data_IF_218729047496
#
_entry.id   IF_218729047496
#
_cell.length_a   1.000
_cell.length_b   1.000
_cell.length_c   1.000
_cell.angle_alpha   90.00
_cell.angle_beta   90.00
_cell.angle_gamma   90.00
#
_symmetry.space_group_name_H-M   'P 1'
#
loop_
_entity.id
_entity.type
_entity.pdbx_description
1 polymer ?
#
# COMPACT_ATOMS: atom_id res chain seq x y z
N UNK A 1 -27.14 8.55 5.92
CA UNK A 1 -26.59 7.30 6.14
C UNK A 1 -26.39 6.53 6.67
N UNK A 2 -26.15 4.86 6.49
CA UNK A 2 -26.05 4.50 7.91
C UNK A 2 -24.07 4.29 7.72
N UNK A 3 -23.46 4.38 8.86
CA UNK A 3 -21.86 4.34 9.13
C UNK A 3 -21.41 3.25 9.32
N UNK A 4 -20.34 2.64 9.54
CA UNK A 4 -19.44 3.42 8.33
C UNK A 4 -20.04 3.06 6.86
N UNK A 5 -19.15 3.45 6.06
CA UNK A 5 -19.59 2.91 4.51
C UNK A 5 -17.97 3.30 3.70
N UNK A 6 -17.89 2.91 2.82
CA UNK A 6 -16.61 2.47 2.22
C UNK A 6 -17.21 3.45 0.27
N UNK A 7 -16.10 4.10 -0.33
CA UNK A 7 -15.67 4.35 -0.69
C UNK A 7 -14.81 3.94 -1.94
N UNK A 8 -14.54 3.01 -2.90
CA UNK A 8 -13.25 3.48 -3.07
C UNK A 8 -13.20 3.78 -4.70
N UNK A 9 -12.20 4.35 -4.29
CA UNK A 9 -11.26 5.46 -5.65
C UNK A 9 -10.77 4.83 -6.55
N UNK A 10 -10.24 3.41 -6.63
CA UNK A 10 -9.51 2.57 -7.63
C UNK A 10 -9.24 1.48 -6.80
N UNK A 11 -8.46 -0.09 -7.85
CA UNK A 11 -8.64 -0.73 -7.27
C UNK A 11 -9.69 -1.93 -6.96
N UNK A 12 -11.00 -1.44 -7.58
CA UNK A 12 -11.67 -2.66 -7.77
C UNK A 12 -12.24 -3.56 -8.61
N UNK A 13 -11.95 -3.09 -9.76
CA UNK A 13 -12.07 -4.27 -10.47
C UNK A 13 -10.52 -4.68 -11.80
N UNK A 14 -9.35 -3.81 -10.89
CA UNK A 14 -8.07 -3.80 -11.08
C UNK A 14 -7.01 -3.90 -10.30
N UNK A 15 -5.60 -4.09 -10.25
CA UNK A 15 -4.63 -4.33 -9.50
C UNK A 15 -4.18 -3.13 -8.55
N UNK A 16 -4.26 -2.05 -9.68
CA UNK A 16 -3.44 -0.67 -9.37
C UNK A 16 -4.32 0.42 -9.00
N UNK A 17 -3.86 1.62 -8.19
CA UNK A 17 -4.57 2.59 -7.74
C UNK A 17 -4.90 2.17 -6.58
N UNK A 18 -4.53 1.59 -5.95
CA UNK A 18 -4.94 1.42 -4.33
C UNK A 18 -5.47 2.74 -4.00
N UNK A 19 -7.08 2.97 -3.61
CA UNK A 19 -7.08 3.75 -2.80
C UNK A 19 -8.61 4.01 -2.71
N UNK A 20 -8.98 4.08 -1.15
CA UNK A 20 -10.46 3.81 -0.77
C UNK A 20 -10.52 4.54 0.56
N UNK A 21 -11.96 5.27 0.39
CA UNK A 21 -12.41 5.94 1.62
C UNK A 21 -13.24 5.44 2.65
N UNK A 22 -12.80 5.14 3.71
CA UNK A 22 -13.57 5.18 4.89
C UNK A 22 -14.05 6.46 5.70
N UNK A 23 -15.85 6.56 5.35
CA UNK A 23 -16.33 7.07 5.77
C UNK A 23 -16.94 7.05 7.07
N UNK A 24 -16.26 7.17 8.47
CA UNK A 24 -16.68 6.65 9.55
C UNK A 24 -17.86 7.64 10.24
N UNK A 25 -18.14 8.52 9.82
CA UNK A 25 -18.93 9.26 10.53
C UNK A 25 -19.94 10.60 9.40
N UNK A 26 -20.52 11.56 9.46
CA UNK A 26 -21.30 12.54 8.69
C UNK A 26 -19.55 13.69 8.25
N UNK A 27 -18.51 13.69 9.60
CA UNK A 27 -17.59 14.97 9.47
C UNK A 27 -15.98 14.27 9.40
N UNK A 28 -15.86 12.67 9.30
CA UNK A 28 -14.83 11.91 9.61
C UNK A 28 -14.81 11.04 8.92
N UNK A 29 -13.83 10.98 7.60
CA UNK A 29 -13.02 10.13 6.90
C UNK A 29 -12.01 9.99 7.24
N UNK A 30 -11.51 8.35 6.85
CA UNK A 30 -10.12 7.68 6.60
C UNK A 30 -9.58 7.38 5.24
N UNK A 31 -8.62 7.79 4.63
CA UNK A 31 -8.13 7.37 3.53
C UNK A 31 -6.94 6.03 3.68
N UNK A 32 -7.19 5.04 2.84
CA UNK A 32 -6.07 4.11 2.76
C UNK A 32 -5.85 3.71 1.86
N UNK A 33 -4.53 4.17 1.66
CA UNK A 33 -3.94 3.86 0.55
C UNK A 33 -3.79 5.10 -0.64
N UNK A 34 -2.98 5.89 -1.56
CA UNK A 34 -3.46 7.00 -2.53
C UNK A 34 -2.46 6.41 -3.28
N UNK A 35 -2.55 5.30 -4.38
CA UNK A 35 -1.80 4.61 -5.66
C UNK A 35 -1.84 5.06 -6.97
N UNK A 36 -0.66 5.01 -7.77
CA UNK A 36 -0.87 5.09 -9.36
C UNK A 36 -1.35 4.01 -9.71
N UNK A 37 -2.12 4.44 -11.15
CA UNK A 37 -2.29 3.72 -11.94
C UNK A 37 -1.51 2.72 -12.72
N UNK A 38 -1.38 1.83 -12.79
CA UNK A 38 -0.23 1.26 -14.01
C UNK A 38 -1.09 0.38 -15.42
N UNK A 39 0.29 0.24 -16.45
CA UNK A 39 -0.23 -0.70 -17.57
C UNK A 39 -1.65 -0.72 -17.89
N UNK A 40 -2.34 -1.62 -18.45
CA UNK A 40 -3.59 -1.76 -19.39
C UNK A 40 -5.03 -0.55 -18.43
N UNK A 41 -4.45 -0.38 -16.98
CA UNK A 41 -5.28 0.34 -16.03
C UNK A 41 -5.62 2.25 -16.49
N UNK A 42 -4.12 2.26 -17.54
CA UNK A 42 -4.16 2.96 -17.36
C UNK A 42 -5.00 3.85 -18.91
N UNK A 43 -5.50 2.97 -19.60
CA UNK A 43 -6.68 3.32 -20.47
C UNK A 43 -6.44 1.61 -21.44
N UNK A 44 -7.71 1.74 -22.42
CA UNK A 44 -8.02 0.79 -23.21
C UNK A 44 -7.11 0.16 -24.25
N UNK A 45 -5.95 1.77 -24.52
CA UNK A 45 -5.02 2.02 -25.52
C UNK A 45 -3.56 2.02 -25.07
N UNK A 46 -3.19 2.05 -23.73
CA UNK A 46 -2.34 1.95 -22.48
C UNK A 46 -1.22 3.28 -22.51
N UNK A 47 -2.12 4.10 -23.04
CA UNK A 47 -1.61 5.47 -22.60
C UNK A 47 -2.43 6.66 -20.90
N UNK A 48 -1.23 6.94 -20.59
CA UNK A 48 -1.52 7.57 -19.03
C UNK A 48 -2.14 8.19 -19.30
N UNK A 49 -3.30 7.84 -19.31
CA UNK A 49 -4.50 9.27 -19.04
C UNK A 49 -4.57 10.26 -18.34
N UNK A 50 -3.95 11.45 -17.74
CA UNK A 50 -4.50 12.33 -16.83
C UNK A 50 -5.28 12.49 -16.10
N UNK A 51 -6.52 12.36 -16.42
CA UNK A 51 -7.59 11.69 -15.75
C UNK A 51 -7.48 10.97 -14.55
N UNK A 52 -6.63 9.68 -14.54
CA UNK A 52 -6.82 8.50 -14.02
C UNK A 52 -5.72 9.26 -12.37
N UNK A 53 -4.88 10.15 -12.59
CA UNK A 53 -3.98 10.68 -11.95
C UNK A 53 -4.31 11.60 -10.60
N UNK A 54 -5.59 12.64 -11.48
CA UNK A 54 -6.23 13.58 -10.81
C UNK A 54 -6.50 13.55 -9.46
N UNK A 55 -7.08 13.80 -7.88
CA UNK A 55 -7.47 13.67 -7.30
C UNK A 55 -8.88 14.43 -7.94
N UNK A 56 -10.06 13.69 -7.88
CA UNK A 56 -11.49 13.98 -8.45
C UNK A 56 -12.91 14.17 -7.25
N UNK A 57 -12.33 13.43 -6.09
CA UNK A 57 -13.02 13.54 -5.16
C UNK A 57 -12.51 14.19 -4.42
N UNK A 58 -13.82 14.84 -3.05
CA UNK A 58 -13.60 16.11 -1.85
C UNK A 58 -12.67 15.26 -0.85
N UNK A 59 -12.10 16.25 -0.16
CA UNK A 59 -10.96 15.87 0.36
C UNK A 59 -11.75 16.14 2.21
N UNK A 60 -12.95 16.96 1.98
CA UNK A 60 -13.70 17.39 3.30
C UNK A 60 -14.01 16.13 4.28
N UNK A 61 -13.68 16.17 5.00
CA UNK A 61 -13.44 15.44 6.86
C UNK A 61 -12.32 14.11 6.23
N UNK A 62 -11.60 14.18 5.58
CA UNK A 62 -10.40 13.36 5.56
C UNK A 62 -9.62 13.48 6.37
N UNK A 63 -9.27 13.08 7.24
CA UNK A 63 -8.63 13.44 8.92
C UNK A 63 -7.38 12.35 8.74
N UNK A 64 -6.62 11.97 8.01
CA UNK A 64 -5.60 10.96 7.68
C UNK A 64 -5.50 10.52 5.81
N UNK A 65 -4.25 10.10 5.95
CA UNK A 65 -4.47 8.74 4.77
C UNK A 65 -3.48 7.70 5.68
N UNK A 66 -3.85 6.35 5.80
CA UNK A 66 -2.91 5.52 6.06
C UNK A 66 -2.09 4.65 4.98
N UNK A 67 -0.97 4.56 5.02
CA UNK A 67 -0.69 3.66 3.88
C UNK A 67 -0.18 2.25 4.18
N UNK A 68 -0.67 1.12 3.68
CA UNK A 68 -0.56 -0.38 3.77
C UNK A 68 1.09 -0.61 3.49
N UNK A 69 1.74 -0.11 2.64
CA UNK A 69 3.01 -0.61 2.08
C UNK A 69 3.48 0.44 1.29
N UNK A 70 4.71 0.57 0.60
CA UNK A 70 4.93 1.51 0.00
C UNK A 70 5.55 1.00 -1.72
N UNK A 71 4.92 0.48 -2.04
CA UNK A 71 4.46 0.56 -3.62
C UNK A 71 3.50 1.37 -4.46
N UNK A 72 4.31 1.47 -5.40
CA UNK A 72 3.81 3.21 -6.09
C UNK A 72 2.16 2.77 -6.55
N UNK A 73 1.66 1.68 -6.72
CA UNK A 73 0.35 1.11 -6.87
C UNK A 73 -0.57 1.60 -5.62
N UNK A 74 0.21 1.99 -4.58
CA UNK A 74 -0.50 2.30 -3.14
C UNK A 74 0.05 3.22 -2.49
N UNK A 75 0.87 4.10 -3.31
CA UNK A 75 1.42 4.90 -2.46
C UNK A 75 1.40 6.47 -3.29
N UNK A 76 1.76 5.97 -5.05
CA UNK A 76 2.18 6.98 -6.08
C UNK A 76 1.55 8.40 -6.07
N UNK A 77 0.35 7.91 -5.56
CA UNK A 77 -0.73 9.33 -6.27
C UNK A 77 -0.57 10.29 -4.74
N UNK A 78 0.25 10.08 -3.60
CA UNK A 78 0.31 10.86 -2.84
C UNK A 78 0.70 12.63 -3.20
N UNK A 79 1.65 12.46 -4.19
CA UNK A 79 2.01 14.06 -4.54
C UNK A 79 0.81 14.28 -4.99
N UNK A 80 -0.03 13.95 -6.24
CA UNK A 80 -1.32 14.68 -6.52
C UNK A 80 -2.51 15.03 -4.87
N UNK A 81 -2.66 14.16 -4.47
CA UNK A 81 -3.48 13.90 -3.10
C UNK A 81 -2.60 15.82 -2.62
N UNK A 82 -1.65 15.90 -2.17
CA UNK A 82 -0.67 17.14 -1.62
C UNK A 82 -1.43 18.35 -2.68
N UNK A 83 -1.16 18.49 -3.71
CA UNK A 83 -1.52 19.06 -4.94
C UNK A 83 -2.67 19.43 -5.13
N UNK A 84 -3.78 18.60 -4.59
CA UNK A 84 -4.95 18.65 -4.77
C UNK A 84 -5.72 19.32 -3.03
N UNK A 85 -4.60 19.50 -2.13
CA UNK A 85 -4.74 20.37 -0.83
C UNK A 85 -4.93 19.49 0.41
N UNK A 86 -4.53 18.08 0.68
CA UNK A 86 -4.74 17.61 1.37
C UNK A 86 -3.90 18.13 2.46
N UNK A 87 -4.67 18.16 3.68
CA UNK A 87 -3.24 18.47 4.83
C UNK A 87 -3.05 17.63 6.10
N UNK A 88 -3.95 16.60 5.65
CA UNK A 88 -3.96 15.81 7.10
C UNK A 88 -2.26 14.84 7.15
N UNK A 89 -1.96 14.00 8.03
CA UNK A 89 -0.88 13.32 8.42
C UNK A 89 -1.19 11.82 7.61
N UNK A 90 0.20 11.36 7.31
CA UNK A 90 0.15 10.34 6.56
C UNK A 90 0.74 8.94 7.50
N UNK A 91 -0.18 8.24 8.03
CA UNK A 91 0.20 7.39 8.76
C UNK A 91 0.61 6.07 7.71
N UNK A 92 1.37 5.42 8.71
CA UNK A 92 2.81 4.38 8.44
C UNK A 92 3.39 3.68 9.41
N UNK A 93 3.67 2.53 8.76
CA UNK A 93 4.65 1.75 9.62
C UNK A 93 5.93 2.01 9.80
N UNK A 94 7.05 2.02 10.93
CA UNK A 94 8.00 2.88 10.90
C UNK A 94 9.26 2.04 10.18
N UNK A 95 8.97 0.88 9.59
CA UNK A 95 9.60 0.74 8.14
C UNK A 95 9.16 1.89 6.86
N UNK A 96 8.05 1.68 6.80
CA UNK A 96 7.68 2.68 5.74
C UNK A 96 7.92 4.07 5.33
N UNK A 97 7.75 3.93 6.92
CA UNK A 97 7.97 5.88 7.25
C UNK A 97 9.54 6.25 7.14
N UNK A 98 10.76 4.94 6.57
CA UNK A 98 11.93 5.52 6.23
C UNK A 98 11.90 5.28 4.31
N UNK A 99 10.88 4.63 4.44
CA UNK A 99 10.45 4.13 2.24
C UNK A 99 10.07 4.76 1.65
N UNK A 100 9.48 5.53 2.38
CA UNK A 100 8.26 6.09 1.60
C UNK A 100 9.36 7.59 1.19
N UNK A 101 9.84 8.07 1.41
CA UNK A 101 10.34 8.84 1.02
C UNK A 101 11.44 8.96 -0.25
N UNK A 102 11.63 8.13 -0.26
CA UNK A 102 12.45 7.86 -1.10
C UNK A 102 11.84 7.15 -2.67
N UNK A 103 10.40 6.47 -2.28
CA UNK A 103 9.97 5.98 -3.78
C UNK A 103 9.15 7.36 -3.64
N UNK A 104 8.69 7.54 -2.65
CA UNK A 104 7.62 9.35 -3.37
C UNK A 104 9.11 10.24 -3.93
N UNK A 105 10.08 10.41 -3.98
CA UNK A 105 10.94 10.73 -4.77
C UNK A 105 11.11 10.57 -5.73
N UNK A 106 11.27 9.60 -6.71
CA UNK A 106 10.83 9.01 -7.92
C UNK A 106 9.66 9.24 -8.34
N UNK A 107 8.25 8.89 -7.65
CA UNK A 107 7.50 8.98 -8.05
C UNK A 107 6.95 10.90 -8.63
N UNK A 108 7.43 11.43 -7.65
CA UNK A 108 7.72 12.80 -8.20
C UNK A 108 8.53 13.34 -9.07
N UNK A 109 9.42 13.01 -9.43
CA UNK A 109 10.83 13.14 -10.52
C UNK A 109 10.08 12.58 -11.95
N UNK A 110 8.95 11.42 -11.43
CA UNK A 110 8.34 11.29 -12.92
C UNK A 110 7.16 11.96 -13.04
N UNK A 111 6.29 12.51 -12.35
CA UNK A 111 4.93 13.05 -12.61
C UNK A 111 5.36 14.05 -12.63
N UNK A 112 6.32 14.78 -11.77
CA UNK A 112 5.86 16.11 -11.54
C UNK A 112 7.08 17.58 -12.00
N UNK A 113 8.34 17.03 -11.79
CA UNK A 113 9.49 17.54 -11.82
C UNK A 113 11.35 17.09 -11.48
N UNK A 114 11.94 17.03 -12.20
CA UNK A 114 13.09 17.03 -12.14
C UNK A 114 14.16 18.00 -11.40
N UNK A 115 13.39 19.06 -11.38
CA UNK A 115 14.23 20.43 -10.50
C UNK A 115 14.65 19.80 -8.79
N UNK A 116 15.82 19.60 -8.47
CA UNK A 116 16.03 19.26 -7.48
C UNK A 116 15.58 20.08 -6.06
N UNK A 117 15.24 21.09 -6.07
CA UNK A 117 14.99 22.05 -5.18
C UNK A 117 13.20 22.34 -5.31
N UNK A 118 12.75 21.85 -6.25
CA UNK A 118 11.47 21.37 -5.67
C UNK A 118 11.32 20.10 -5.49
N UNK A 119 11.79 19.18 -5.81
CA UNK A 119 12.31 17.50 -4.88
C UNK A 119 12.84 17.76 -3.70
N UNK A 120 13.41 18.76 -3.00
CA UNK A 120 13.48 18.84 -1.60
C UNK A 120 12.43 19.58 -0.76
N UNK A 121 12.48 20.38 -1.94
CA UNK A 121 10.67 20.78 -0.65
C UNK A 121 9.43 19.78 -0.87
N UNK A 122 9.39 19.26 -1.50
CA UNK A 122 8.51 17.84 -1.45
C UNK A 122 8.75 17.05 -0.31
N UNK A 123 9.95 16.25 -0.18
CA UNK A 123 10.19 15.65 0.69
C UNK A 123 10.78 15.90 1.98
N UNK A 124 10.86 17.54 1.86
CA UNK A 124 10.56 18.21 3.25
C UNK A 124 8.90 18.24 3.96
N UNK A 125 8.51 18.37 3.10
CA UNK A 125 6.69 18.26 3.32
C UNK A 125 6.26 16.88 3.45
N UNK A 126 6.57 15.79 2.64
CA UNK A 126 6.54 14.76 3.48
C UNK A 126 6.72 14.20 4.55
N UNK A 127 8.11 14.47 4.91
CA UNK A 127 8.58 13.91 6.40
C UNK A 127 8.01 14.76 7.38
N UNK A 128 7.48 15.92 7.47
CA UNK A 128 6.32 16.45 7.89
C UNK A 128 5.20 16.07 8.33
N UNK A 129 4.98 15.24 7.38
CA UNK A 129 3.10 14.95 7.54
C UNK A 129 3.61 13.17 7.69
N UNK A 130 4.67 12.24 7.61
CA UNK A 130 4.85 11.35 8.01
C UNK A 130 4.41 11.06 9.54
N UNK A 131 3.54 10.07 10.08
CA UNK A 131 3.73 9.59 11.17
C UNK A 131 3.96 8.25 11.33
N UNK A 132 4.85 7.88 12.07
CA UNK A 132 5.09 6.51 12.02
C UNK A 132 4.51 5.38 13.23
N UNK A 133 3.98 4.48 13.15
CA UNK A 133 2.92 3.94 13.69
C UNK A 133 3.95 2.50 14.32
N UNK A 134 4.23 2.09 15.30
CA UNK A 134 4.72 0.90 15.80
C UNK A 134 3.50 -0.22 15.43
N UNK A 135 3.97 -1.85 15.44
CA UNK A 135 3.08 -2.38 14.98
C UNK A 135 2.24 -3.11 16.12
N UNK A 136 0.75 -3.44 16.21
CA UNK A 136 0.45 -3.43 16.91
C UNK A 136 -0.21 -3.18 18.24
N UNK A 137 0.43 -1.97 18.30
CA UNK A 137 -0.60 -0.36 19.15
C UNK A 137 -1.53 -0.02 18.17
N UNK A 138 -2.60 0.20 18.83
CA UNK A 138 -3.83 1.52 19.05
C UNK A 138 -3.34 2.37 18.80
N UNK A 139 -3.31 3.38 18.00
CA UNK A 139 -3.34 5.04 18.10
C UNK A 139 -4.68 5.39 17.48
N UNK A 140 -5.55 6.52 18.01
CA UNK A 140 -6.51 7.56 18.42
C UNK A 140 -6.04 8.20 17.53
N UNK A 141 -7.11 8.32 16.37
CA UNK A 141 -7.11 9.15 15.58
C UNK A 141 -8.67 10.05 15.42
N UNK A 142 -9.27 9.48 16.25
CA UNK A 142 -10.78 10.00 16.45
C UNK A 142 -11.21 10.17 18.10
N UNK A 143 -11.21 10.88 19.00
CA UNK A 143 -11.95 11.46 20.20
C UNK A 143 -13.12 12.09 20.43
N UNK A 144 -13.46 12.03 19.31
CA UNK A 144 -15.37 12.81 19.39
C UNK A 144 -16.59 12.03 20.48
N UNK A 145 -17.12 13.30 20.77
CA UNK A 145 -18.47 12.74 21.49
C UNK A 145 -19.25 11.49 21.07
N UNK A 146 -19.69 11.80 19.70
CA UNK A 146 -20.45 10.77 18.35
C UNK A 146 -19.03 9.75 18.06
N UNK A 147 -17.66 9.70 18.00
CA UNK A 147 -17.26 8.98 17.49
C UNK A 147 -15.92 8.54 18.08
N UNK A 148 -15.34 7.34 18.27
CA UNK A 148 -14.30 7.03 18.63
C UNK A 148 -13.37 6.07 17.53
N UNK A 149 -12.60 6.83 16.97
CA UNK A 149 -12.06 5.96 15.71
C UNK A 149 -10.26 5.61 16.14
N UNK A 150 -9.62 4.31 15.97
CA UNK A 150 -8.45 3.90 16.61
C UNK A 150 -7.81 3.12 15.26
N UNK A 151 -6.92 3.12 14.66
CA UNK A 151 -6.34 1.94 13.93
C UNK A 151 -5.33 1.80 14.66
N UNK A 152 -4.68 0.37 13.79
CA UNK A 152 -3.49 -0.89 14.08
C UNK A 152 -3.18 -1.11 13.03
N UNK A 153 -1.93 -0.75 12.82
CA UNK A 153 -1.40 -1.61 11.76
C UNK A 153 -0.67 -3.53 12.45
N UNK A 154 -0.56 -4.48 10.77
CA UNK A 154 -0.36 -5.78 11.48
C UNK A 154 0.46 -5.66 10.15
N UNK A 155 1.57 -6.77 10.50
CA UNK A 155 2.27 -7.24 9.29
C UNK A 155 1.42 -8.05 8.42
N UNK A 156 1.74 -7.32 7.03
CA UNK A 156 0.75 -8.13 6.21
C UNK A 156 2.34 -9.32 5.68
N UNK A 157 3.76 -8.96 5.67
CA UNK A 157 4.42 -10.22 4.80
C UNK A 157 4.77 -9.78 3.66
N UNK A 158 3.84 -9.08 2.80
CA UNK A 158 4.17 -8.65 1.43
C UNK A 158 5.75 -8.03 0.89
N UNK A 159 6.17 -7.07 1.80
CA UNK A 159 7.28 -6.26 1.78
C UNK A 159 7.45 -5.76 2.89
N UNK A 160 9.12 -4.71 3.05
CA UNK A 160 9.23 -4.47 4.41
C UNK A 160 8.29 -3.14 4.45
N UNK A 161 8.52 -3.35 5.98
CA UNK A 161 7.11 -2.61 6.50
C UNK A 161 5.52 -2.72 5.84
N UNK A 162 4.94 -3.78 4.99
CA UNK A 162 3.65 -4.20 4.52
C UNK A 162 2.92 -4.60 6.21
N UNK A 163 1.96 -3.30 6.14
CA UNK A 163 0.38 -3.89 7.17
C UNK A 163 -0.33 -3.99 6.53
N UNK A 164 -1.30 -5.10 7.00
CA UNK A 164 -2.67 -4.84 6.97
C UNK A 164 -3.34 -3.76 8.26
N UNK A 165 -4.14 -3.01 7.91
CA UNK A 165 -5.09 -1.88 8.60
C UNK A 165 -6.33 -2.52 9.36
N UNK A 166 -5.98 -2.31 10.55
CA UNK A 166 -7.65 -2.55 11.59
C UNK A 166 -8.02 -0.91 12.02
N UNK A 167 -9.28 -0.98 11.72
CA UNK A 167 -10.10 0.02 11.90
C UNK A 167 -10.92 -0.12 13.49
N UNK A 168 -11.10 0.42 14.39
CA UNK A 168 -11.77 0.04 15.89
C UNK A 168 -12.85 1.75 15.51
N UNK A 169 -13.92 1.49 15.52
CA UNK A 169 -14.80 2.32 15.44
C UNK A 169 -15.66 2.23 16.60
N UNK A 170 -16.43 3.24 17.50
CA UNK A 170 -17.25 2.83 18.73
C UNK A 170 -18.02 4.08 18.72
N UNK A 171 -19.35 3.70 18.64
CA UNK A 171 -20.22 5.29 18.38
C UNK A 171 -20.93 4.91 19.83
N UNK A 172 -20.49 6.40 20.48
CA UNK A 172 -21.26 5.88 21.93
C UNK A 172 -22.58 6.23 22.20
N UNK A 173 -23.23 6.95 20.97
CA UNK A 173 -24.59 7.51 21.75
C UNK A 173 -25.25 5.91 21.17
N UNK A 174 -24.95 5.29 20.19
CA UNK A 174 -25.73 3.93 19.80
C UNK A 174 -25.02 3.15 20.52
N UNK A 175 -23.87 2.73 21.13
CA UNK A 175 -23.38 1.78 21.57
C UNK A 175 -22.45 0.59 20.64
N UNK A 176 -22.53 1.15 19.64
CA UNK A 176 -22.03 0.06 18.12
C UNK A 176 -20.80 0.04 18.19
N UNK A 177 -20.21 -0.63 17.72
CA UNK A 177 -18.90 -1.12 17.50
C UNK A 177 -18.58 -1.89 16.51
N UNK A 178 -17.56 -1.37 15.30
CA UNK A 178 -17.08 -2.22 14.16
C UNK A 178 -15.75 -2.24 13.93
N UNK A 179 -15.43 -3.09 13.51
CA UNK A 179 -14.06 -3.70 13.17
C UNK A 179 -13.82 -3.64 11.85
N UNK A 180 -12.93 -2.96 10.99
CA UNK A 180 -13.12 -2.72 9.60
C UNK A 180 -11.54 -3.29 9.41
N UNK A 181 -10.90 -4.32 8.43
CA UNK A 181 -9.92 -4.58 7.90
C UNK A 181 -9.93 -4.06 6.50
N UNK A 182 -8.41 -3.91 6.28
CA UNK A 182 -7.84 -3.80 5.06
C UNK A 182 -6.57 -4.08 4.93
N UNK A 183 -6.25 -5.30 3.99
CA UNK A 183 -5.36 -6.09 4.06
C UNK A 183 -4.15 -5.53 2.99
N UNK A 184 -4.20 -4.37 2.32
CA UNK A 184 -3.71 -3.84 1.55
C UNK A 184 -2.98 -5.70 0.95
N UNK A 185 -1.67 -5.86 0.12
CA UNK A 185 -1.08 -6.84 0.06
C UNK A 185 -1.03 -7.64 0.69
N UNK A 186 -1.05 -9.24 0.65
CA UNK A 186 -0.36 -9.71 1.58
C UNK A 186 0.93 -11.07 1.25
N UNK A 187 1.69 -10.94 1.69
CA UNK A 187 3.04 -11.66 1.90
C UNK A 187 2.27 -13.15 1.69
N UNK A 188 3.14 -14.21 0.74
CA UNK A 188 2.96 -15.80 0.44
C UNK A 188 2.99 -16.57 1.95
N UNK A 189 2.90 -17.30 2.34
CA UNK A 189 2.89 -18.22 3.39
C UNK A 189 4.73 -18.94 3.35
N UNK A 190 5.08 -18.56 4.30
CA UNK A 190 6.56 -19.36 4.02
C UNK A 190 7.56 -18.24 3.04
N UNK A 191 7.45 -17.58 3.01
CA UNK A 191 8.26 -16.10 2.09
C UNK A 191 9.85 -16.46 2.99
N UNK A 192 10.86 -16.29 1.91
CA UNK A 192 12.18 -16.91 2.55
C UNK A 192 12.29 -15.43 4.12
N UNK A 193 12.19 -14.15 3.94
CA UNK A 193 12.67 -13.20 4.76
C UNK A 193 11.53 -12.44 5.52
N UNK A 194 10.48 -12.71 5.13
CA UNK A 194 9.24 -11.87 5.91
C UNK A 194 8.89 -12.91 7.00
N UNK A 195 8.07 -12.27 7.60
CA UNK A 195 6.97 -13.70 8.60
C UNK A 195 5.56 -13.55 7.74
N UNK A 196 5.18 -14.86 7.42
CA UNK A 196 3.72 -14.81 6.98
C UNK A 196 2.89 -13.84 7.49
N UNK A 197 2.09 -13.52 7.13
CA UNK A 197 0.74 -12.62 7.53
C UNK A 197 -0.19 -13.79 8.31
N UNK A 198 -0.77 -13.23 9.58
CA UNK A 198 -1.54 -13.37 10.55
C UNK A 198 -2.82 -12.89 10.35
N UNK A 199 -3.75 -14.02 10.44
CA UNK A 199 -5.67 -13.38 10.16
C UNK A 199 -5.60 -12.68 11.81
N UNK A 200 -6.41 -11.42 11.08
CA UNK A 200 -7.26 -10.70 11.97
C UNK A 200 -7.90 -11.68 13.14
N UNK A 201 -7.89 -11.10 14.62
CA UNK A 201 -8.91 -11.93 15.44
C UNK A 201 -10.45 -11.65 15.38
N UNK A 202 -10.42 -10.49 14.43
CA UNK A 202 -12.41 -10.15 14.21
C UNK A 202 -12.07 -9.43 13.33
N UNK A 203 -13.42 -9.07 12.52
CA UNK A 203 -13.56 -8.40 11.44
C UNK A 203 -15.10 -8.12 11.29
N UNK A 204 -15.96 -7.47 11.09
CA UNK A 204 -16.85 -7.27 10.56
C UNK A 204 -17.05 -6.72 9.67
N UNK A 205 -16.27 -6.06 8.74
CA UNK A 205 -16.46 -5.49 7.16
C UNK A 205 -14.60 -6.14 6.75
N UNK A 206 -14.46 -6.94 6.02
CA UNK A 206 -12.77 -7.16 5.32
C UNK A 206 -13.08 -6.86 4.05
N UNK A 207 -12.01 -5.57 3.48
CA UNK A 207 -11.29 -5.07 2.45
C UNK A 207 -10.06 -6.03 2.18
N UNK A 208 -10.19 -6.69 1.15
CA UNK A 208 -9.02 -7.91 0.62
C UNK A 208 -9.03 -7.57 -0.69
N UNK A 209 -7.22 -7.79 -0.72
CA UNK A 209 -6.76 -7.92 -2.07
C UNK A 209 -7.40 -9.33 -2.43
N UNK A 210 -7.10 -9.35 -4.25
CA UNK A 210 -7.52 -11.07 -4.96
C UNK A 210 -6.49 -10.39 -5.98
N UNK A 211 -5.52 -10.42 -6.26
CA UNK A 211 -4.23 -10.59 -6.98
C UNK A 211 -4.18 -11.70 -7.97
N UNK A 212 -4.35 -12.62 -7.12
CA UNK A 212 -4.57 -14.39 -7.43
C UNK A 212 -5.25 -15.14 -7.25
N UNK A 213 -6.45 -14.38 -7.04
CA UNK A 213 -7.92 -14.96 -6.82
C UNK A 213 -8.26 -16.34 -7.69
N UNK A 214 -7.50 -15.81 -8.73
CA UNK A 214 -8.24 -16.94 -9.86
C UNK A 214 -6.73 -18.21 -10.18
N UNK A 215 -5.72 -18.32 -9.66
CA UNK A 215 -4.72 -19.25 -9.82
C UNK A 215 -4.13 -19.92 -8.50
N UNK A 216 -3.91 -20.84 -8.21
CA UNK A 216 -2.84 -21.29 -7.12
C UNK A 216 -1.64 -21.23 -7.64
N UNK A 217 -0.49 -20.61 -6.47
CA UNK A 217 0.75 -20.51 -6.47
C UNK A 217 1.27 -21.75 -6.45
N UNK A 218 2.46 -22.05 -7.38
CA UNK A 218 3.60 -22.69 -6.99
C UNK A 218 4.27 -23.05 -6.28
N UNK A 219 4.53 -24.59 -5.53
CA UNK A 219 5.76 -24.69 -4.65
C UNK A 219 7.22 -23.89 -4.60
N UNK A 220 7.25 -23.56 -3.62
CA UNK A 220 8.46 -22.86 -3.62
C UNK A 220 9.79 -23.79 -4.15
N UNK A 221 9.63 -24.94 -4.17
CA UNK A 221 10.95 -25.59 -4.71
C UNK A 221 10.94 -25.77 -5.76
N UNK A 222 9.73 -26.46 -6.21
CA UNK A 222 9.71 -25.87 -7.76
C UNK A 222 9.97 -25.30 -8.76
N UNK A 223 9.34 -23.85 -8.23
CA UNK A 223 10.23 -22.82 -8.32
C UNK A 223 11.60 -22.30 -8.57
N UNK A 224 12.37 -23.00 -7.29
CA UNK A 224 14.00 -22.68 -6.73
C UNK A 224 14.50 -23.85 -7.82
N UNK A 225 14.11 -24.48 -8.31
CA UNK A 225 15.13 -25.65 -9.11
C UNK A 225 14.75 -25.07 -10.89
N UNK A 226 13.42 -24.14 -11.09
CA UNK A 226 13.30 -23.90 -12.44
C UNK A 226 13.85 -22.81 -12.52
N UNK A 227 13.95 -21.80 -11.52
CA UNK A 227 15.19 -20.90 -11.77
C UNK A 227 16.73 -21.44 -11.99
N UNK A 228 17.14 -21.65 -10.87
CA UNK A 228 18.47 -22.84 -11.57
C UNK A 228 18.46 -23.36 -12.39
N UNK A 229 17.87 -24.43 -12.97
CA UNK A 229 17.96 -24.69 -14.40
C UNK A 229 17.73 -23.73 -15.30
N UNK A 230 17.07 -22.58 -15.18
CA UNK A 230 17.75 -20.82 -16.01
C UNK A 230 18.37 -20.57 -16.46
N UNK A 231 19.36 -20.27 -14.78
CA UNK A 231 21.02 -19.45 -14.61
C UNK A 231 21.91 -20.90 -14.92
N UNK A 232 21.58 -22.26 -14.94
CA UNK A 232 23.18 -23.28 -15.55
C UNK A 232 22.44 -23.28 -16.48
N UNK A 233 21.22 -22.87 -17.64
CA UNK A 233 21.44 -22.83 -19.22
C UNK A 233 22.52 -21.59 -19.16
N UNK A 234 21.75 -20.48 -18.85
CA UNK A 234 22.54 -19.44 -19.56
C UNK A 234 24.30 -19.60 -19.37
N UNK A 235 24.77 -19.96 -18.54
CA UNK A 235 25.87 -20.35 -17.81
C UNK A 235 26.85 -21.16 -18.72
N UNK A 236 26.20 -22.48 -19.28
CA UNK A 236 26.86 -23.10 -20.09
C UNK A 236 26.69 -22.80 -21.42
N UNK A 237 25.89 -22.12 -21.91
CA UNK A 237 26.01 -20.94 -23.45
C UNK A 237 26.70 -19.83 -23.12
N UNK A 238 27.53 -19.05 -22.10
CA UNK A 238 27.92 -18.17 -21.59
C UNK A 238 26.51 -16.77 -22.18
N UNK A 239 25.44 -16.99 -22.21
CA UNK A 239 24.56 -16.00 -22.13
C UNK A 239 24.12 -15.49 -20.96
N UNK A 240 23.51 -14.38 -21.00
CA UNK A 240 22.80 -13.32 -19.72
C UNK A 240 21.67 -13.71 -19.16
N UNK A 241 21.43 -13.99 -18.40
CA UNK A 241 19.82 -13.94 -17.68
C UNK A 241 19.54 -12.79 -17.12
N UNK A 242 18.00 -11.85 -17.79
CA UNK A 242 17.74 -10.84 -17.96
C UNK A 242 16.66 -10.55 -16.46
N UNK A 243 16.48 -10.34 -15.11
CA UNK A 243 15.49 -10.32 -14.55
C UNK A 243 14.53 -9.06 -14.35
N UNK A 244 13.86 -8.01 -14.86
CA UNK A 244 13.19 -7.15 -14.59
C UNK A 244 12.63 -7.88 -12.71
N UNK A 245 12.96 -6.69 -12.15
CA UNK A 245 11.93 -6.52 -11.02
C UNK A 245 12.11 -5.25 -9.90
N UNK A 246 10.83 -4.86 -9.34
CA UNK A 246 11.13 -3.92 -8.46
C UNK A 246 11.85 -3.77 -7.27
N UNK A 247 12.41 -2.61 -6.94
CA UNK A 247 13.83 -2.24 -6.15
C UNK A 247 12.78 -3.09 -4.49
N UNK A 248 12.24 -2.96 -4.24
CA UNK A 248 11.22 -3.23 -3.08
C UNK A 248 10.37 -4.57 -3.02
N UNK A 249 10.96 -5.60 -2.78
CA UNK A 249 10.06 -6.71 -3.11
C UNK A 249 10.99 -8.27 -3.41
N UNK A 250 10.59 -8.30 -4.79
CA UNK A 250 10.96 -9.58 -5.22
C UNK A 250 12.31 -9.43 -5.57
N UNK A 251 13.19 -8.60 -5.52
CA UNK A 251 14.58 -8.28 -5.93
C UNK A 251 15.10 -9.18 -4.56
N UNK A 252 14.92 -8.92 -3.42
CA UNK A 252 15.27 -9.20 -1.94
C UNK A 252 14.99 -10.66 -1.64
N UNK A 253 13.59 -11.29 -2.39
CA UNK A 253 13.67 -12.80 -2.14
C UNK A 253 14.70 -13.36 -3.44
N UNK A 254 14.67 -13.04 -4.67
CA UNK A 254 15.53 -12.96 -5.20
C UNK A 254 16.99 -13.76 -5.51
N UNK A 255 17.93 -12.12 -4.66
CA UNK A 255 19.19 -12.66 -4.04
C UNK A 255 19.32 -13.39 -2.99
N UNK A 256 18.68 -13.62 -2.47
CA UNK A 256 18.46 -14.72 -1.30
C UNK A 256 18.24 -15.66 -1.64
N UNK A 257 17.67 -16.51 -3.15
CA UNK A 257 17.13 -17.61 -3.31
C UNK A 257 18.84 -17.44 -4.33
N UNK A 258 19.53 -16.82 -4.77
CA UNK A 258 20.38 -17.02 -5.80
C UNK A 258 21.53 -17.38 -4.52
N UNK A 259 21.77 -17.34 -3.37
CA UNK A 259 22.69 -16.91 -2.54
C UNK A 259 22.55 -18.39 -2.42
N UNK A 260 21.41 -19.81 -2.40
CA UNK A 260 21.17 -20.56 -1.65
C UNK A 260 21.59 -21.24 -3.03
N UNK A 261 21.38 -21.05 -4.44
CA UNK A 261 21.82 -21.93 -5.40
C UNK A 261 22.99 -21.83 -5.85
N UNK A 262 23.88 -20.61 -5.57
CA UNK A 262 25.49 -20.72 -6.09
C UNK A 262 26.52 -21.04 -5.10
#
# INVERSE_FOLDING_TARGET
>A
MRYPSIVHHGAVTGVTGSCHQLQMDHEHALLIDCGLFQGAETSPEGRANAANLAIDFSLDGIRALVATHVHIDHVGRIPYLLAAGFKGPILCSEPSAKLLPIVLEDAFKLGFSRDQKQVERYLKLIEQRIVALPYKQWFSLISAPQLNARIRLQRAGHILGSAYIEVDLHYPESGEKKRIVFSGDLGAPHAPILPAPKAPYKADVLVIESTYGDRLHEDRRSRRARLEKVLEHALSNQGTVLIPAFSIGRTQELLYELEDII
#
